data_IF_257040380305
#
_entry.id   IF_257040380305
#
_cell.length_a   1.000
_cell.length_b   1.000
_cell.length_c   1.000
_cell.angle_alpha   90.00
_cell.angle_beta   90.00
_cell.angle_gamma   90.00
#
_symmetry.space_group_name_H-M   'P 1'
#
loop_
_entity.id
_entity.type
_entity.pdbx_description
1 polymer ?
#
# COMPACT_ATOMS: atom_id res chain seq x y z
N UNK A 1 1.88 15.95 -9.49
CA UNK A 1 0.82 15.42 -8.92
C UNK A 1 -0.18 16.02 -8.65
N UNK A 2 -1.42 15.40 -8.72
CA UNK A 2 -2.76 15.96 -8.05
C UNK A 2 -3.08 16.18 -6.52
N UNK A 3 -3.09 17.28 -6.10
CA UNK A 3 -2.53 17.41 -4.73
C UNK A 3 -4.25 17.22 -4.13
N UNK A 4 -5.01 15.94 -4.06
CA UNK A 4 -6.31 15.53 -3.29
C UNK A 4 -6.25 15.91 -2.23
N UNK A 5 -5.34 16.41 -0.91
CA UNK A 5 -5.47 16.85 0.40
C UNK A 5 -6.43 17.73 0.81
N UNK A 6 -6.13 18.47 0.01
CA UNK A 6 -6.86 19.75 0.37
C UNK A 6 -8.95 19.21 0.45
N UNK A 7 -9.12 19.13 -0.29
CA UNK A 7 -10.39 18.58 -1.01
C UNK A 7 -10.95 17.62 -0.29
N UNK A 8 -9.71 16.32 -0.17
CA UNK A 8 -9.96 15.58 0.36
C UNK A 8 -10.83 15.19 2.12
N UNK A 9 -9.82 16.37 2.62
CA UNK A 9 -10.31 16.69 3.91
C UNK A 9 -11.40 17.48 4.16
N UNK A 10 -11.80 17.97 3.22
CA UNK A 10 -13.38 18.89 3.29
C UNK A 10 -14.52 17.93 3.35
N UNK A 11 -14.30 17.02 2.36
CA UNK A 11 -15.41 16.03 2.56
C UNK A 11 -14.96 15.17 3.41
N UNK A 12 -14.41 14.76 4.31
CA UNK A 12 -13.54 13.43 5.36
C UNK A 12 -14.80 14.02 6.68
N UNK A 13 -14.51 15.69 6.69
CA UNK A 13 -15.45 16.37 8.08
C UNK A 13 -16.78 16.50 7.47
N UNK A 14 -17.22 16.11 7.00
CA UNK A 14 -18.91 15.83 6.17
C UNK A 14 -19.11 14.65 6.88
N UNK A 15 -18.07 13.72 6.66
CA UNK A 15 -18.50 12.14 6.40
C UNK A 15 -19.14 11.74 8.20
N UNK A 16 -20.41 11.31 8.23
CA UNK A 16 -20.68 11.32 10.34
C UNK A 16 -20.59 9.77 9.96
N UNK A 17 -21.00 9.28 11.52
CA UNK A 17 -21.04 7.70 11.07
C UNK A 17 -21.72 6.91 10.65
N UNK A 18 -23.25 7.51 10.73
CA UNK A 18 -23.87 6.79 10.23
C UNK A 18 -23.91 7.02 8.57
N UNK A 19 -22.74 7.81 7.91
CA UNK A 19 -22.79 7.70 6.42
C UNK A 19 -21.68 6.14 6.29
N UNK A 20 -21.14 5.90 7.26
CA UNK A 20 -19.76 4.61 6.87
C UNK A 20 -20.59 3.54 7.38
N UNK A 21 -21.89 3.66 8.26
CA UNK A 21 -22.22 2.33 8.73
C UNK A 21 -23.75 2.61 8.44
N UNK A 22 -23.82 2.67 6.82
CA UNK A 22 -24.77 3.25 5.58
C UNK A 22 -25.50 1.55 5.67
N UNK A 23 -26.78 1.28 5.68
CA UNK A 23 -27.11 -0.28 5.82
C UNK A 23 -27.30 -0.88 6.35
N UNK A 24 -26.80 -0.67 7.28
CA UNK A 24 -26.70 -1.78 8.68
C UNK A 24 -27.71 -2.20 9.52
N UNK A 25 -28.66 -0.95 9.53
CA UNK A 25 -30.11 -0.88 9.43
C UNK A 25 -30.76 -1.83 8.57
N UNK A 26 -30.51 -2.10 7.72
CA UNK A 26 -31.29 -3.31 6.78
C UNK A 26 -30.96 -4.89 7.77
N UNK A 27 -30.20 -5.29 8.58
CA UNK A 27 -29.41 -6.33 8.72
C UNK A 27 -30.20 -6.72 10.23
N UNK A 28 -31.32 -7.86 10.43
CA UNK A 28 -31.96 -8.61 11.57
C UNK A 28 -30.73 -8.78 12.11
N UNK A 29 -30.46 -8.24 13.48
CA UNK A 29 -29.61 -9.26 14.41
C UNK A 29 -30.02 -9.99 14.93
N UNK A 30 -29.64 -11.61 14.75
CA UNK A 30 -30.38 -12.19 15.85
C UNK A 30 -29.25 -13.48 16.75
N UNK A 31 -29.03 -14.11 18.13
CA UNK A 31 -28.70 -14.02 18.93
C UNK A 31 -27.39 -15.40 17.66
N UNK A 32 -28.27 -16.17 16.80
CA UNK A 32 -27.43 -16.66 15.91
C UNK A 32 -26.53 -16.11 14.71
N UNK A 33 -26.35 -14.63 14.73
CA UNK A 33 -25.60 -14.27 14.21
C UNK A 33 -24.70 -13.22 15.00
N UNK A 34 -24.89 -13.63 16.57
CA UNK A 34 -23.75 -13.25 17.22
C UNK A 34 -22.95 -13.87 17.71
N UNK A 35 -23.58 -15.23 17.95
CA UNK A 35 -22.65 -16.49 18.24
C UNK A 35 -22.13 -17.50 17.35
N UNK A 36 -20.99 -18.08 17.54
CA UNK A 36 -20.87 -19.66 16.98
C UNK A 36 -21.23 -20.59 17.94
N UNK A 37 -21.22 -21.63 16.89
CA UNK A 37 -21.66 -22.99 17.41
C UNK A 37 -21.18 -23.46 18.85
N UNK A 38 -20.08 -22.62 19.02
CA UNK A 38 -19.69 -22.97 20.63
C UNK A 38 -20.34 -21.81 21.51
N UNK A 39 -20.83 -21.04 21.23
CA UNK A 39 -21.52 -20.22 22.24
C UNK A 39 -20.60 -18.86 22.63
N UNK A 40 -19.75 -18.22 21.69
CA UNK A 40 -18.65 -17.59 21.87
C UNK A 40 -18.89 -16.23 20.66
N UNK A 41 -19.00 -15.05 21.67
CA UNK A 41 -19.17 -13.56 19.99
C UNK A 41 -18.26 -13.96 19.25
N UNK A 42 -18.92 -14.11 17.53
CA UNK A 42 -18.35 -13.77 16.52
C UNK A 42 -17.69 -12.66 16.30
N UNK A 43 -16.48 -12.81 16.50
CA UNK A 43 -15.73 -11.64 15.72
C UNK A 43 -15.61 -11.09 14.62
N UNK A 44 -16.69 -11.51 13.80
CA UNK A 44 -17.03 -11.30 12.29
C UNK A 44 -17.96 -10.00 12.65
N UNK A 45 -17.51 -8.98 12.99
CA UNK A 45 -18.07 -7.90 12.26
C UNK A 45 -18.39 -7.76 10.85
N UNK A 46 -19.00 -8.40 9.81
CA UNK A 46 -19.39 -8.14 8.63
C UNK A 46 -18.46 -6.57 8.32
N UNK A 47 -18.07 -5.77 8.82
CA UNK A 47 -17.97 -4.00 8.68
C UNK A 47 -16.31 -4.34 8.40
N UNK A 48 -15.80 -4.05 7.29
CA UNK A 48 -14.39 -3.72 7.11
C UNK A 48 -13.72 -2.89 8.39
N UNK A 49 -12.98 -2.70 8.52
CA UNK A 49 -12.08 -2.24 9.75
C UNK A 49 -12.97 -2.04 11.02
N UNK A 50 -14.13 -2.76 11.27
CA UNK A 50 -14.98 -2.57 12.50
C UNK A 50 -15.81 -1.36 12.21
N UNK A 51 -15.62 -0.36 11.08
CA UNK A 51 -16.70 0.73 10.95
C UNK A 51 -17.54 0.70 9.42
N UNK A 52 -16.98 -0.12 8.53
CA UNK A 52 -17.72 0.48 7.34
C UNK A 52 -18.20 -0.81 6.57
N UNK A 53 -19.35 -0.58 6.49
CA UNK A 53 -20.23 -1.91 5.43
C UNK A 53 -19.66 -1.51 4.33
N UNK A 54 -20.10 -2.26 3.30
CA UNK A 54 -20.37 -2.58 1.78
C UNK A 54 -20.66 -1.13 1.51
N UNK A 55 -21.68 -0.92 1.66
CA UNK A 55 -22.36 0.40 1.34
C UNK A 55 -21.75 1.76 1.77
N UNK A 56 -21.41 1.65 2.60
CA UNK A 56 -20.75 2.84 3.26
C UNK A 56 -19.47 3.02 2.49
N UNK A 57 -18.75 1.68 2.03
CA UNK A 57 -17.75 2.10 1.12
C UNK A 57 -17.90 2.53 -0.48
N UNK A 58 -19.28 2.39 -0.77
CA UNK A 58 -19.57 2.55 -2.23
C UNK A 58 -19.89 4.33 -1.93
N UNK A 59 -20.37 4.69 -0.67
CA UNK A 59 -20.77 6.28 -0.48
C UNK A 59 -19.12 6.89 -0.40
N UNK A 60 -18.28 5.97 0.60
CA UNK A 60 -16.89 7.07 0.41
C UNK A 60 -16.25 7.00 -0.76
N UNK A 61 -16.24 5.97 -1.93
CA UNK A 61 -16.24 6.30 -3.07
C UNK A 61 -16.41 7.22 -3.93
N UNK A 62 -18.05 7.38 -3.89
CA UNK A 62 -18.98 8.36 -4.56
C UNK A 62 -18.35 9.99 -4.11
N UNK A 63 -18.13 10.02 -2.63
CA UNK A 63 -18.06 11.47 -2.04
C UNK A 63 -17.09 11.83 -2.56
N UNK A 64 -16.14 10.95 -2.67
CA UNK A 64 -14.46 11.46 -3.24
C UNK A 64 -13.90 11.61 -4.30
N UNK A 65 -15.43 11.49 -5.13
CA UNK A 65 -15.32 11.36 -7.02
C UNK A 65 -14.29 9.87 -7.17
N UNK A 66 -14.30 9.01 -6.42
CA UNK A 66 -13.34 7.67 -7.38
C UNK A 66 -14.52 6.92 -8.29
N UNK A 67 -15.72 7.24 -7.53
CA UNK A 67 -16.48 6.22 -8.92
C UNK A 67 -16.73 6.87 -10.38
N UNK A 68 -16.63 7.98 -10.60
CA UNK A 68 -16.51 8.88 -11.63
C UNK A 68 -15.43 8.86 -11.92
N UNK A 69 -14.32 8.76 -11.58
CA UNK A 69 -13.24 8.31 -12.15
C UNK A 69 -12.84 6.97 -12.74
N UNK A 70 -13.80 6.32 -11.97
CA UNK A 70 -13.56 4.51 -12.71
C UNK A 70 -14.43 4.43 -13.84
N UNK A 71 -16.18 4.77 -13.82
CA UNK A 71 -16.69 5.09 -14.90
C UNK A 71 -16.23 5.95 -16.15
N UNK A 72 -15.67 7.08 -15.72
CA UNK A 72 -14.28 7.93 -17.24
C UNK A 72 -13.88 6.44 -17.83
N UNK A 73 -13.27 5.25 -16.99
CA UNK A 73 -12.28 4.37 -17.54
C UNK A 73 -13.32 3.32 -17.89
N UNK A 74 -14.53 3.03 -17.91
CA UNK A 74 -15.44 1.95 -18.28
C UNK A 74 -15.52 1.33 -17.33
N UNK A 75 -15.16 1.46 -16.22
CA UNK A 75 -15.27 0.42 -15.01
C UNK A 75 -16.70 0.86 -14.37
N UNK A 76 -17.50 0.28 -15.04
CA UNK A 76 -18.79 0.58 -14.11
C UNK A 76 -19.42 -0.69 -13.44
N UNK A 77 -21.15 -0.45 -12.52
CA UNK A 77 -21.63 -1.36 -12.09
C UNK A 77 -20.55 -2.03 -10.77
N UNK A 78 -20.07 -1.07 -9.61
CA UNK A 78 -18.88 -1.35 -8.50
C UNK A 78 -19.95 -2.42 -8.18
N UNK A 79 -19.24 -3.54 -7.97
CA UNK A 79 -19.12 -4.65 -6.74
C UNK A 79 -18.22 -4.33 -5.64
N UNK A 80 -18.56 -4.11 -4.45
CA UNK A 80 -17.98 -4.00 -3.07
C UNK A 80 -17.95 -5.06 -2.52
N UNK A 81 -16.75 -5.96 -1.99
CA UNK A 81 -16.86 -7.51 -1.16
C UNK A 81 -16.06 -7.23 0.05
N UNK A 82 -16.77 -7.07 1.55
CA UNK A 82 -15.69 -7.40 2.64
C UNK A 82 -15.95 -8.68 2.86
N UNK A 83 -14.26 -9.38 3.41
CA UNK A 83 -13.93 -10.19 4.12
C UNK A 83 -13.48 -10.34 5.53
N UNK A 84 -13.61 -10.36 6.42
CA UNK A 84 -13.76 -10.66 7.89
C UNK A 84 -13.20 -11.60 8.76
N UNK A 85 -13.30 -12.87 7.63
CA UNK A 85 -13.53 -14.24 8.12
C UNK A 85 -12.12 -14.80 8.88
N UNK A 86 -10.88 -13.68 9.09
CA UNK A 86 -9.98 -14.14 9.60
C UNK A 86 -9.72 -13.17 10.34
N UNK A 87 -9.37 -13.30 11.68
CA UNK A 87 -9.54 -12.57 12.68
C UNK A 87 -8.35 -11.28 13.07
N UNK A 88 -7.48 -11.33 11.87
CA UNK A 88 -6.54 -10.49 12.19
C UNK A 88 -6.57 -9.94 10.87
N UNK A 89 -6.93 -10.47 9.81
CA UNK A 89 -7.24 -9.52 8.33
C UNK A 89 -8.45 -8.56 8.07
N UNK A 90 -8.69 -7.55 7.38
CA UNK A 90 -9.88 -6.84 6.90
C UNK A 90 -9.17 -7.01 5.46
N UNK A 91 -10.22 -7.87 4.74
CA UNK A 91 -10.04 -7.70 3.17
C UNK A 91 -11.28 -6.92 2.54
N UNK A 92 -10.86 -6.01 1.77
CA UNK A 92 -11.97 -5.55 0.95
C UNK A 92 -11.49 -5.53 -0.70
N UNK A 93 -12.72 -5.80 -1.66
CA UNK A 93 -12.62 -6.35 -3.02
C UNK A 93 -13.40 -5.37 -3.64
N UNK A 94 -12.94 -4.59 -4.66
CA UNK A 94 -13.82 -4.11 -5.76
C UNK A 94 -14.09 -4.36 -6.82
N UNK A 95 -15.25 -4.64 -7.38
CA UNK A 95 -15.31 -5.01 -8.70
C UNK A 95 -15.83 -4.51 -9.54
N UNK A 96 -15.85 -4.49 -11.18
CA UNK A 96 -16.49 -4.29 -12.17
C UNK A 96 -17.43 -4.86 -12.53
N UNK A 97 -18.27 -4.28 -13.51
CA UNK A 97 -19.66 -5.22 -14.64
C UNK A 97 -20.69 -5.97 -13.55
N UNK A 98 -20.59 -6.09 -12.13
CA UNK A 98 -21.10 -6.36 -11.02
C UNK A 98 -20.49 -8.33 -11.04
N UNK A 99 -19.71 -8.27 -11.39
CA UNK A 99 -19.15 -10.23 -11.46
C UNK A 99 -17.74 -9.86 -10.15
N UNK A 100 -17.68 -10.90 -10.19
CA UNK A 100 -17.09 -11.35 -8.82
C UNK A 100 -15.82 -12.50 -8.97
N UNK A 101 -14.65 -12.13 -10.35
CA UNK A 101 -14.04 -13.12 -10.21
C UNK A 101 -12.62 -12.24 -10.90
N UNK A 102 -11.46 -13.00 -10.80
CA UNK A 102 -10.28 -12.54 -10.82
C UNK A 102 -9.81 -11.19 -12.06
N UNK A 103 -10.67 -11.52 -13.16
CA UNK A 103 -10.78 -10.36 -14.27
C UNK A 103 -11.72 -9.16 -14.37
N UNK A 104 -12.20 -9.53 -13.28
CA UNK A 104 -13.00 -7.80 -12.98
C UNK A 104 -12.93 -7.73 -11.87
N UNK A 105 -11.89 -7.99 -11.15
CA UNK A 105 -11.20 -7.49 -9.56
C UNK A 105 -10.60 -6.33 -10.32
N UNK A 106 -10.26 -4.82 -9.15
CA UNK A 106 -9.84 -3.68 -9.67
C UNK A 106 -9.23 -3.01 -8.56
N UNK A 107 -9.88 -3.80 -7.57
CA UNK A 107 -8.84 -3.17 -6.13
C UNK A 107 -8.99 -4.40 -5.65
N UNK A 108 -8.15 -5.02 -4.37
CA UNK A 108 -7.99 -5.30 -3.34
C UNK A 108 -7.02 -5.08 -2.23
N UNK A 109 -7.47 -5.09 -1.29
CA UNK A 109 -6.72 -4.19 0.01
C UNK A 109 -6.90 -5.14 1.17
N UNK A 110 -5.74 -5.66 1.35
CA UNK A 110 -5.69 -6.46 2.48
C UNK A 110 -4.95 -5.47 3.98
N UNK A 111 -5.82 -5.22 4.66
CA UNK A 111 -5.25 -4.35 6.36
C UNK A 111 -4.66 -5.64 7.53
N UNK A 112 -4.44 -4.96 8.50
CA UNK A 112 -3.92 -5.72 9.61
C UNK A 112 -4.31 -4.67 10.43
N UNK A 113 -5.24 -4.66 11.69
CA UNK A 113 -4.94 -3.83 12.46
C UNK A 113 -3.96 -3.50 13.86
N UNK A 114 -3.43 -2.56 14.22
CA UNK A 114 -2.85 -2.79 15.82
C UNK A 114 -2.03 -3.39 15.50
N UNK A 115 -1.34 -3.62 14.73
CA UNK A 115 0.42 -3.87 14.80
C UNK A 115 1.31 -3.06 15.19
N UNK A 116 1.19 -3.76 16.97
CA UNK A 116 1.96 -3.20 17.61
C UNK A 116 3.81 -3.26 16.92
N UNK A 117 4.46 -2.18 16.40
CA UNK A 117 5.62 -1.77 16.20
C UNK A 117 6.49 -2.24 17.21
N UNK A 118 7.57 -2.70 17.99
CA UNK A 118 8.19 -2.30 18.99
C UNK A 118 9.03 -1.32 19.03
N UNK A 119 8.92 -0.68 20.39
CA UNK A 119 10.09 0.77 20.34
C UNK A 119 11.10 0.33 20.29
N UNK A 120 11.73 -0.95 20.00
CA UNK A 120 13.52 -1.18 19.95
C UNK A 120 13.41 -1.04 18.10
N UNK A 121 12.40 -1.30 17.58
CA UNK A 121 12.51 -0.97 15.95
C UNK A 121 12.91 0.14 15.57
N UNK A 122 11.88 0.77 16.19
CA UNK A 122 11.69 2.81 16.07
C UNK A 122 12.32 3.22 16.87
N UNK A 123 13.49 3.50 17.07
CA UNK A 123 14.13 3.85 18.69
C UNK A 123 13.66 5.27 19.30
N UNK A 124 12.54 4.88 19.36
CA UNK A 124 11.82 6.15 20.07
C UNK A 124 10.98 5.82 21.58
N UNK A 125 11.71 6.63 22.43
CA UNK A 125 10.99 6.52 23.77
C UNK A 125 9.74 6.78 24.19
N UNK A 126 8.62 6.10 24.55
CA UNK A 126 7.24 6.49 24.92
C UNK A 126 7.37 5.99 25.65
N UNK A 127 6.22 6.82 26.61
CA UNK A 127 6.17 6.60 28.11
C UNK A 127 5.04 5.25 28.68
N UNK A 128 4.14 4.80 27.45
CA UNK A 128 3.65 3.84 27.24
C UNK A 128 3.93 2.60 26.61
N UNK A 129 5.09 3.15 26.01
CA UNK A 129 5.81 1.96 24.66
C UNK A 129 4.93 1.13 23.77
N UNK A 130 4.17 1.35 23.39
CA UNK A 130 3.38 0.97 21.98
C UNK A 130 2.66 2.37 20.65
N UNK A 131 3.20 1.65 19.40
CA UNK A 131 2.38 2.90 18.55
C UNK A 131 1.82 1.79 17.59
N UNK A 132 0.49 2.52 17.47
CA UNK A 132 -0.59 1.62 16.68
C UNK A 132 -0.63 2.18 15.07
N UNK A 133 -0.46 0.93 14.27
CA UNK A 133 -0.20 0.99 12.76
C UNK A 133 -1.53 0.15 12.29
N UNK A 134 -1.88 1.04 11.20
CA UNK A 134 -2.64 0.02 10.23
C UNK A 134 -1.82 -0.38 9.04
N UNK A 135 -1.38 -1.36 9.13
CA UNK A 135 -0.66 -2.40 8.12
C UNK A 135 -0.99 -2.90 6.96
N UNK A 136 -1.31 -2.53 5.96
CA UNK A 136 -1.00 -2.67 4.62
C UNK A 136 -0.50 -4.13 4.16
N UNK A 137 -1.44 -5.48 4.34
CA UNK A 137 -0.72 -6.60 4.26
C UNK A 137 -0.57 -6.56 2.59
N UNK A 138 -1.30 -6.36 2.31
CA UNK A 138 -1.62 -6.43 0.53
C UNK A 138 -2.52 -5.25 -0.21
N UNK A 139 -1.61 -4.84 -1.37
CA UNK A 139 -2.72 -3.99 -2.09
C UNK A 139 -2.95 -4.24 -3.53
N UNK A 140 -3.68 -4.33 -4.53
CA UNK A 140 -4.05 -4.56 -5.72
C UNK A 140 -4.62 -3.22 -6.35
N UNK A 141 -4.03 -2.80 -7.26
CA UNK A 141 -5.04 -1.42 -7.89
C UNK A 141 -4.42 -2.02 -9.65
N UNK A 142 -5.44 -2.45 -10.16
CA UNK A 142 -5.44 -3.05 -11.45
C UNK A 142 -6.77 -2.48 -12.65
N UNK A 143 -6.35 -2.12 -13.85
CA UNK A 143 -7.39 -2.22 -15.03
C UNK A 143 -7.45 -3.33 -15.55
N UNK A 144 -8.30 -4.47 -15.48
CA UNK A 144 -8.21 -5.12 -16.51
C UNK A 144 -8.22 -4.91 -18.08
N UNK A 145 -9.10 -4.04 -18.06
CA UNK A 145 -9.48 -3.65 -19.34
C UNK A 145 -8.83 -3.14 -20.64
N UNK A 146 -7.27 -3.09 -19.93
CA UNK A 146 -6.21 -3.15 -20.52
C UNK A 146 -5.36 -3.52 -20.86
N UNK A 147 -4.55 -3.56 -21.80
CA UNK A 147 -3.18 -4.24 -22.12
C UNK A 147 -2.26 -4.02 -21.95
N UNK A 148 -0.78 -4.44 -21.95
CA UNK A 148 0.27 -3.43 -21.28
C UNK A 148 0.30 -2.95 -23.01
N UNK A 149 1.30 -2.04 -23.01
CA UNK A 149 1.95 -1.20 -24.34
C UNK A 149 3.34 -1.26 -24.18
N UNK A 150 4.62 -1.59 -25.11
CA UNK A 150 5.70 -0.95 -25.39
C UNK A 150 5.98 0.44 -24.53
N UNK A 151 5.35 1.67 -24.60
CA UNK A 151 5.33 2.62 -23.44
C UNK A 151 5.01 2.39 -21.97
N UNK A 152 4.58 1.00 -22.04
CA UNK A 152 3.41 1.20 -20.16
C UNK A 152 3.68 -0.81 -20.18
N UNK A 153 5.29 -0.98 -20.22
CA UNK A 153 5.04 -2.90 -19.87
C UNK A 153 5.22 -3.11 -18.67
N UNK A 154 4.99 -4.32 -18.74
CA UNK A 154 4.71 -5.38 -17.24
C UNK A 154 5.52 -5.35 -16.47
N UNK A 155 5.52 -4.35 -15.16
CA UNK A 155 6.33 -4.47 -14.17
C UNK A 155 6.32 -6.30 -13.46
N UNK A 156 7.55 -6.80 -12.49
CA UNK A 156 7.18 -7.81 -11.93
C UNK A 156 6.31 -8.15 -11.18
N UNK A 157 5.32 -9.29 -11.45
CA UNK A 157 4.37 -10.24 -10.52
C UNK A 157 2.86 -8.68 -10.79
N UNK A 158 3.05 -8.10 -12.38
CA UNK A 158 1.91 -7.37 -12.62
C UNK A 158 1.02 -8.07 -14.20
N UNK A 159 -0.47 -8.78 -13.16
CA UNK A 159 -1.27 -9.52 -14.64
C UNK A 159 -1.85 -8.27 -15.22
N UNK A 160 -2.10 -7.24 -14.77
CA UNK A 160 -2.69 -6.27 -15.42
C UNK A 160 -1.91 -4.88 -15.58
N UNK A 161 -2.23 -3.79 -16.59
CA UNK A 161 -1.77 -2.16 -16.15
C UNK A 161 -2.50 -1.88 -14.73
N UNK A 162 -2.04 -1.07 -14.26
CA UNK A 162 -1.86 -0.44 -13.07
C UNK A 162 -3.60 0.53 -13.17
N UNK A 163 -4.47 0.79 -12.10
CA UNK A 163 -5.04 1.38 -12.61
C UNK A 163 -5.02 3.20 -12.56
N UNK A 164 -4.55 3.59 -12.01
CA UNK A 164 -3.66 4.70 -11.44
C UNK A 164 -4.57 5.63 -10.45
N UNK A 165 -5.02 4.99 -9.85
CA UNK A 165 -5.79 5.80 -8.17
C UNK A 165 -5.17 5.60 -7.05
N UNK A 166 -3.48 5.09 -6.96
CA UNK A 166 -3.09 4.88 -6.19
C UNK A 166 -2.80 6.29 -4.95
N UNK A 167 -2.36 7.31 -5.60
CA UNK A 167 -2.78 8.54 -5.12
C UNK A 167 -4.27 8.65 -3.86
N UNK A 168 -5.29 8.67 -4.83
CA UNK A 168 -6.38 9.02 -4.41
C UNK A 168 -6.30 7.37 -3.01
N UNK A 169 -6.26 6.69 -3.28
CA UNK A 169 -6.31 5.41 -2.60
C UNK A 169 -5.53 5.77 -1.27
N UNK A 170 -3.80 6.22 -1.52
CA UNK A 170 -3.14 6.74 -0.23
C UNK A 170 -3.85 7.97 0.44
N UNK A 171 -4.63 8.54 0.14
CA UNK A 171 -4.90 9.66 0.93
C UNK A 171 -6.26 9.69 1.44
N UNK A 172 -7.22 8.72 1.09
CA UNK A 172 -8.10 7.73 1.66
C UNK A 172 -7.66 7.11 3.05
N UNK A 173 -6.37 6.45 2.81
CA UNK A 173 -6.11 5.79 4.10
C UNK A 173 -5.34 6.46 5.23
N UNK A 174 -4.75 7.58 4.91
CA UNK A 174 -4.45 8.29 5.64
C UNK A 174 -5.46 9.18 6.38
N UNK A 175 -6.60 9.73 5.61
CA UNK A 175 -7.65 10.12 6.06
C UNK A 175 -7.65 9.18 7.64
N UNK A 176 -8.48 7.76 6.75
CA UNK A 176 -8.56 6.61 7.72
C UNK A 176 -7.77 6.51 9.23
N UNK A 177 -6.77 6.43 8.80
CA UNK A 177 -5.45 6.38 9.67
C UNK A 177 -5.54 7.02 10.90
N UNK A 178 -5.87 8.56 10.49
CA UNK A 178 -5.96 9.77 11.56
C UNK A 178 -7.24 9.56 11.81
N UNK A 179 -8.16 9.40 11.48
CA UNK A 179 -9.92 9.23 12.30
C UNK A 179 -9.71 8.17 13.10
N UNK A 180 -8.80 6.80 12.96
CA UNK A 180 -8.76 5.96 14.05
C UNK A 180 -7.74 6.16 15.10
N UNK A 181 -7.04 7.28 14.64
CA UNK A 181 -6.21 7.75 16.11
C UNK A 181 -4.93 6.69 15.69
N UNK A 182 -4.49 6.37 14.62
CA UNK A 182 -2.92 5.19 14.37
C UNK A 182 -1.80 6.26 13.96
N UNK A 183 -0.57 6.11 14.45
CA UNK A 183 0.32 6.56 14.46
C UNK A 183 1.17 6.47 13.27
N UNK A 184 0.60 5.72 12.87
CA UNK A 184 1.28 5.24 10.93
C UNK A 184 0.61 4.61 10.14
N UNK A 185 0.71 4.70 9.05
CA UNK A 185 0.62 3.35 8.13
C UNK A 185 1.82 2.34 7.54
N UNK A 186 1.57 1.04 7.90
CA UNK A 186 2.85 0.65 7.73
C UNK A 186 2.39 -0.53 6.78
N UNK A 187 3.73 -0.98 5.74
CA UNK A 187 3.92 -2.01 4.08
C UNK A 187 5.11 -2.64 4.23
N UNK A 188 4.96 -3.59 4.02
CA UNK A 188 6.80 -4.45 3.58
C UNK A 188 6.39 -5.43 2.16
N UNK A 189 7.05 -4.05 1.43
CA UNK A 189 6.71 -4.64 -0.32
C UNK A 189 7.50 -5.71 -0.56
N UNK A 190 7.02 -6.41 -1.09
CA UNK A 190 7.62 -7.74 -2.14
C UNK A 190 8.95 -7.46 -3.33
N UNK A 191 8.41 -5.65 -3.47
CA UNK A 191 9.35 -5.82 -4.97
C UNK A 191 10.28 -4.16 -4.47
N UNK A 192 11.02 -4.48 -5.25
CA UNK A 192 11.75 -3.07 -5.40
C UNK A 192 11.41 -1.83 -5.52
N UNK A 193 10.38 -2.33 -6.86
CA UNK A 193 9.80 -1.36 -7.87
C UNK A 193 8.51 -0.32 -6.96
N UNK A 194 7.76 -1.55 -5.93
CA UNK A 194 6.14 -1.39 -5.13
C UNK A 194 6.84 -0.44 -3.86
N UNK A 195 7.95 -0.87 -3.60
CA UNK A 195 8.80 0.26 -2.32
C UNK A 195 9.46 1.49 -2.79
N UNK A 196 9.89 1.06 -3.80
CA UNK A 196 10.12 2.78 -4.69
C UNK A 196 8.93 3.73 -4.77
N UNK A 197 7.65 2.91 -5.42
CA UNK A 197 6.15 3.87 -5.21
C UNK A 197 6.03 4.52 -3.66
N UNK A 198 6.10 3.49 -3.17
CA UNK A 198 5.53 3.64 -1.36
C UNK A 198 6.57 4.68 -0.35
N UNK A 199 7.69 5.02 -1.09
CA UNK A 199 8.81 5.63 -0.77
C UNK A 199 8.91 7.31 -0.99
N UNK A 200 7.76 7.60 -1.40
CA UNK A 200 7.22 9.24 -1.68
C UNK A 200 6.64 9.30 -0.42
N UNK A 201 5.82 8.67 0.48
CA UNK A 201 5.14 9.18 1.51
C UNK A 201 5.27 8.45 2.80
N UNK A 202 6.27 7.30 2.33
CA UNK A 202 6.60 6.47 3.46
C UNK A 202 8.19 6.81 3.88
N UNK A 203 8.68 5.90 4.92
CA UNK A 203 9.84 5.91 4.94
C UNK A 203 10.20 4.21 5.58
N UNK A 204 11.62 4.02 5.25
CA UNK A 204 11.84 2.71 5.37
C UNK A 204 12.13 2.66 7.23
N UNK A 205 12.27 1.36 7.92
CA UNK A 205 12.74 1.98 9.46
C UNK A 205 14.00 1.62 9.30
N UNK A 206 14.68 0.41 8.79
CA UNK A 206 16.10 0.05 8.51
C UNK A 206 16.48 1.41 7.59
N UNK A 207 17.42 1.86 8.17
CA UNK A 207 18.23 3.58 7.81
C UNK A 207 18.58 2.80 6.37
N UNK A 208 19.52 1.56 6.17
CA UNK A 208 20.09 1.27 5.02
C UNK A 208 19.22 0.86 3.89
N UNK A 209 18.09 0.23 4.07
CA UNK A 209 17.03 0.08 3.04
C UNK A 209 16.67 1.35 2.33
N UNK A 210 16.61 2.71 3.22
CA UNK A 210 16.27 3.68 2.85
C UNK A 210 17.49 4.55 2.78
N UNK A 211 18.74 4.37 2.27
CA UNK A 211 19.74 4.62 1.58
C UNK A 211 19.95 4.02 0.14
N UNK A 212 19.52 2.79 0.14
CA UNK A 212 19.13 1.61 -0.78
C UNK A 212 18.51 2.49 -1.79
N UNK A 213 17.35 2.97 -1.89
CA UNK A 213 16.33 3.33 -2.28
C UNK A 213 16.56 4.87 -2.87
N UNK A 214 17.40 5.81 -1.95
CA UNK A 214 17.71 6.86 -2.12
C UNK A 214 19.12 7.04 -3.21
N UNK A 215 19.69 5.81 -3.43
CA UNK A 215 20.81 5.60 -4.06
C UNK A 215 20.46 5.34 -5.16
N UNK A 216 19.45 4.34 -5.33
CA UNK A 216 18.95 3.68 -6.85
C UNK A 216 18.16 5.46 -7.36
N UNK A 217 17.66 6.12 -6.74
CA UNK A 217 17.10 6.92 -7.14
C UNK A 217 17.76 7.92 -8.10
N UNK A 218 18.89 8.13 -7.30
CA UNK A 218 20.36 8.83 -7.72
C UNK A 218 21.20 9.09 -8.62
N UNK A 219 21.71 7.75 -8.79
CA UNK A 219 22.33 6.91 -9.09
C UNK A 219 22.08 6.22 -10.78
N UNK A 220 20.52 5.43 -10.66
CA UNK A 220 20.14 4.43 -11.88
C UNK A 220 19.35 4.91 -12.53
N UNK A 221 18.11 6.22 -12.31
CA UNK A 221 17.09 6.95 -12.78
C UNK A 221 17.02 7.47 -13.74
N UNK A 222 18.53 8.55 -13.88
CA UNK A 222 18.77 8.93 -14.74
C UNK A 222 19.16 8.31 -15.85
N UNK A 223 19.80 6.63 -15.73
CA UNK A 223 20.32 5.80 -16.63
C UNK A 223 19.33 5.24 -17.23
N UNK A 224 18.78 4.83 -16.75
CA UNK A 224 17.51 3.63 -16.65
C UNK A 224 16.00 3.84 -16.70
N UNK A 225 15.37 3.28 -17.24
CA UNK A 225 13.96 3.08 -17.69
C UNK A 225 13.57 2.70 -16.28
N UNK A 226 12.30 3.27 -15.55
CA UNK A 226 11.84 2.37 -14.72
C UNK A 226 11.43 1.06 -14.36
N UNK A 227 11.07 0.41 -15.94
CA UNK A 227 10.82 -0.85 -15.94
C UNK A 227 12.11 -1.77 -15.64
N UNK A 228 13.34 -1.06 -16.78
CA UNK A 228 14.85 -1.69 -16.73
C UNK A 228 15.06 -1.56 -15.04
N UNK A 229 14.72 -0.90 -14.59
CA UNK A 229 15.39 -1.12 -12.77
C UNK A 229 14.64 -1.85 -12.11
N UNK A 230 13.29 -2.04 -12.42
CA UNK A 230 12.44 -3.15 -12.07
C UNK A 230 12.63 -4.02 -11.96
N UNK A 231 12.74 -4.73 -13.15
CA UNK A 231 13.71 -6.30 -13.60
C UNK A 231 14.91 -5.97 -13.18
N UNK A 232 15.84 -5.13 -12.96
CA UNK A 232 17.14 -5.34 -13.01
C UNK A 232 17.26 -5.66 -10.89
N UNK A 233 16.29 -5.31 -10.38
CA UNK A 233 16.24 -5.31 -9.29
C UNK A 233 15.78 -6.92 -9.03
N UNK A 234 14.44 -7.63 -9.60
CA UNK A 234 13.79 -8.79 -9.86
C UNK A 234 15.39 -10.11 -10.52
N UNK A 235 15.89 -9.28 -11.32
CA UNK A 235 16.73 -10.48 -11.81
C UNK A 235 18.00 -10.27 -11.18
N UNK A 236 18.44 -9.99 -10.07
CA UNK A 236 19.60 -9.56 -9.31
C UNK A 236 20.85 -9.43 -10.13
N UNK A 237 20.67 -8.17 -10.86
CA UNK A 237 21.20 -7.52 -12.17
C UNK A 237 22.15 -6.60 -11.60
N UNK A 238 21.60 -5.62 -10.43
CA UNK A 238 21.91 -4.07 -9.71
C UNK A 238 23.83 -4.92 -9.13
N UNK A 239 24.56 -4.20 -9.36
CA UNK A 239 25.93 -4.35 -8.40
C UNK A 239 26.04 -3.04 -7.58
N UNK A 240 26.98 -3.59 -6.80
CA UNK A 240 27.92 -2.34 -5.57
C UNK A 240 29.31 -2.06 -6.28
N UNK A 241 29.42 -1.26 -7.20
CA UNK A 241 30.87 -1.36 -7.59
C UNK A 241 31.80 -0.89 -6.37
N UNK A 242 31.84 -0.56 -5.52
CA UNK A 242 32.72 -0.80 -3.81
C UNK A 242 33.15 -1.87 -3.43
N UNK A 243 31.84 -3.09 -3.29
CA UNK A 243 31.67 -3.84 -3.00
C UNK A 243 32.15 -5.45 -4.16
N UNK A 244 32.01 -5.34 -5.11
CA UNK A 244 31.56 -5.84 -6.54
C UNK A 244 30.01 -7.24 -6.08
N UNK A 245 29.62 -6.50 -5.27
CA UNK A 245 28.69 -7.46 -4.45
C UNK A 245 27.40 -7.16 -5.48
N UNK A 246 26.25 -8.33 -5.60
CA UNK A 246 24.74 -7.85 -6.36
C UNK A 246 23.92 -7.78 -5.04
N UNK A 247 23.47 -6.46 -5.33
CA UNK A 247 22.42 -5.94 -4.72
C UNK A 247 21.21 -7.07 -4.74
N UNK A 248 20.96 -7.67 -3.63
CA UNK A 248 19.68 -8.08 -3.64
C UNK A 248 18.78 -7.53 -3.01
N UNK A 249 17.26 -7.79 -3.56
CA UNK A 249 15.98 -6.50 -2.70
C UNK A 249 15.64 -7.51 -1.52
N UNK A 250 15.61 -7.33 -0.57
CA UNK A 250 14.88 -8.26 0.63
C UNK A 250 13.52 -7.18 1.21
N UNK A 251 12.99 -7.30 1.30
CA UNK A 251 11.25 -6.99 2.12
C UNK A 251 11.68 -6.36 3.56
N UNK A 252 11.51 -5.08 3.20
CA UNK A 252 11.67 -4.68 4.75
C UNK A 252 10.39 -3.44 5.26
N UNK A 253 10.33 -3.21 6.35
CA UNK A 253 9.04 -2.07 6.63
C UNK A 253 9.37 -0.67 6.60
N UNK A 254 8.20 -0.56 6.25
CA UNK A 254 7.74 1.06 5.59
C UNK A 254 6.97 1.09 6.47
N UNK A 255 7.27 2.54 6.53
CA UNK A 255 5.94 3.43 7.97
C UNK A 255 5.66 4.60 7.13
N UNK A 256 4.56 5.31 6.69
CA UNK A 256 3.82 6.34 6.70
C UNK A 256 3.82 7.04 8.04
N UNK A 257 4.26 8.30 8.67
CA UNK A 257 3.99 8.75 9.81
C UNK A 257 3.18 9.59 9.79
N UNK A 258 2.03 8.92 10.69
CA UNK A 258 0.28 10.12 10.90
C UNK A 258 0.61 10.56 12.23
N UNK A 259 1.29 10.12 13.37
CA UNK A 259 1.17 10.55 14.74
C UNK A 259 2.72 11.56 15.08
N UNK A 260 2.46 12.96 15.08
CA UNK A 260 3.92 13.93 15.51
C UNK A 260 5.18 12.97 15.91
N UNK A 261 5.28 11.99 16.82
CA UNK A 261 5.77 11.37 17.96
C UNK A 261 6.58 10.61 16.38
N UNK A 262 5.82 9.61 15.72
CA UNK A 262 6.82 8.96 14.72
C UNK A 262 7.42 9.88 13.34
N UNK A 263 6.79 11.37 13.45
CA UNK A 263 7.12 11.95 12.20
C UNK A 263 8.59 12.68 12.89
N UNK A 264 8.67 13.14 13.87
CA UNK A 264 10.01 13.80 14.67
C UNK A 264 11.25 12.55 14.53
N UNK A 265 10.86 11.22 14.81
CA UNK A 265 12.00 10.15 14.80
C UNK A 265 12.59 10.64 13.15
N UNK A 266 12.03 9.80 11.96
CA UNK A 266 11.84 10.04 10.89
C UNK A 266 12.40 11.47 10.40
N UNK A 267 12.14 12.47 11.15
CA UNK A 267 12.64 14.15 11.03
C UNK A 267 14.00 13.90 11.64
N UNK A 268 14.29 13.28 12.67
CA UNK A 268 15.47 13.46 13.38
C UNK A 268 16.60 13.42 12.82
N UNK A 269 17.61 14.16 13.22
CA UNK A 269 19.09 14.04 12.68
C UNK A 269 19.67 12.56 12.93
N UNK A 270 19.24 11.90 13.93
CA UNK A 270 19.47 10.81 14.15
C UNK A 270 19.11 9.54 13.51
N UNK A 271 18.03 9.64 12.30
CA UNK A 271 17.72 8.99 11.44
C UNK A 271 18.34 9.29 10.02
N UNK A 272 18.43 10.84 9.98
CA UNK A 272 18.94 11.02 8.79
C UNK A 272 20.33 10.91 8.59
N UNK A 273 21.49 11.24 10.01
CA UNK A 273 22.68 10.49 9.61
C UNK A 273 22.94 8.85 8.92
N UNK A 274 22.29 8.23 9.85
CA UNK A 274 22.29 6.73 9.12
C UNK A 274 22.47 7.14 8.38
N UNK A 275 21.10 7.50 7.23
CA UNK A 275 20.86 7.24 6.08
C UNK A 275 21.73 7.72 5.44
N UNK A 276 22.38 9.10 5.61
CA UNK A 276 23.58 9.50 4.59
C UNK A 276 25.12 9.16 4.98
N UNK A 277 24.87 7.95 5.80
CA UNK A 277 26.11 7.52 6.24
C UNK A 277 25.81 6.15 5.13
N UNK A 278 24.40 5.40 5.34
CA UNK A 278 24.92 4.60 4.74
C UNK A 278 24.55 4.31 2.59
N UNK A 279 24.37 5.72 2.18
CA UNK A 279 24.30 6.05 0.84
C UNK A 279 25.97 5.96 0.49
N UNK A 280 26.79 6.50 1.54
CA UNK A 280 28.11 6.80 1.03
C UNK A 280 28.83 4.94 0.16
N UNK A 281 27.98 4.18 1.02
CA UNK A 281 28.53 2.62 0.52
C UNK A 281 27.84 2.50 -0.80
N UNK A 282 26.77 2.98 -1.33
CA UNK A 282 26.00 1.94 -2.66
C UNK A 282 27.14 3.72 -3.88
N UNK A 283 27.70 2.45 -4.43
CA UNK A 283 27.84 2.57 -6.28
C UNK A 283 26.84 1.78 -7.13
N UNK A 284 25.84 1.93 -7.41
CA UNK A 284 25.09 1.21 -8.12
C UNK A 284 25.11 1.69 -9.52
N UNK A 285 24.94 -0.13 -10.05
CA UNK A 285 25.65 -0.37 -11.93
C UNK A 285 24.66 -1.30 -11.97
N UNK A 286 23.93 -1.17 -13.03
CA UNK A 286 22.85 -2.52 -13.61
C UNK A 286 23.86 -3.04 -14.53
N UNK A 287 24.07 -4.37 -14.34
CA UNK A 287 24.72 -5.17 -15.28
C UNK A 287 23.72 -5.56 -16.11
N UNK A 288 23.52 -4.49 -17.84
CA UNK A 288 22.76 -4.50 -19.21
C UNK A 288 23.24 -6.09 -19.90
N UNK A 289 24.17 -6.59 -19.52
CA UNK A 289 24.26 -7.85 -20.56
C UNK A 289 23.31 -8.88 -19.72
N UNK A 290 23.57 -9.16 -18.86
CA UNK A 290 22.90 -10.61 -17.91
C UNK A 290 21.20 -9.30 -17.83
N UNK A 291 20.78 -8.39 -17.92
CA UNK A 291 19.33 -8.37 -17.69
C UNK A 291 18.65 -8.29 -19.26
N UNK A 292 19.61 -8.16 -20.01
CA UNK A 292 19.16 -8.23 -21.72
C UNK A 292 18.81 -9.85 -21.95
N UNK A 293 19.41 -10.17 -21.65
CA UNK A 293 19.42 -11.72 -21.76
C UNK A 293 18.04 -12.41 -20.64
N UNK A 294 18.24 -11.60 -19.53
CA UNK A 294 17.26 -12.64 -18.82
C UNK A 294 15.59 -11.57 -19.04
N UNK A 295 15.49 -10.72 -20.10
CA UNK A 295 14.39 -10.03 -20.52
C UNK A 295 14.01 -10.59 -21.94
N UNK A 296 15.46 -11.53 -22.66
CA UNK A 296 14.41 -12.33 -23.67
C UNK A 296 14.27 -13.45 -23.32
N UNK A 297 14.54 -14.52 -22.18
CA UNK A 297 14.15 -16.02 -21.76
C UNK A 297 12.63 -15.39 -21.49
N UNK A 298 12.32 -14.42 -20.91
CA UNK A 298 10.70 -14.16 -20.34
C UNK A 298 10.25 -13.87 -21.41
N UNK A 299 10.65 -12.75 -22.66
CA UNK A 299 9.87 -12.71 -24.00
C UNK A 299 9.76 -14.33 -24.55
N UNK A 300 10.03 -15.13 -24.49
CA UNK A 300 10.42 -16.41 -25.36
C UNK A 300 9.11 -17.58 -24.62
#
# INVERSE_FOLDING_TARGET
MPNYKKEFRKIARRLTLADLQFGFEDEKITMESILDDSGRIKADTRLFLGLFTEKGIKRVLDEFGITKVLERKGLKNLRICIDTSDPFLNKLFIYFDGKKDCDHCICELVVKKDVTIPSRVLPIKLENNTLNFLHIEWLLLQDPTKSFSPAKPALPGQRFPGLGLGDMLMELLILLGKRLSFDGISNKPAHFYTAYMFTRVFYFVNSKHQALIEAAKRQLLPKYTFFQLAWAFYYGCVINKKTYEIINWEPDWLILPLSKVVLKYFNSQQYKSKVKEHIKNFQLEIDMNKLSDKLKEKSS
#
